data_IF_379150753401
#
_entry.id   IF_379150753401
#
_cell.length_a   1.000
_cell.length_b   1.000
_cell.length_c   1.000
_cell.angle_alpha   90.00
_cell.angle_beta   90.00
_cell.angle_gamma   90.00
#
_symmetry.space_group_name_H-M   'P 1'
#
loop_
_entity.id
_entity.type
_entity.pdbx_description
1 polymer ?
#
# COMPACT_ATOMS: atom_id res chain seq x y z
N UNK A 1 -11.89 1.82 -2.52
CA UNK A 1 -12.24 0.69 -2.72
C UNK A 1 -12.16 0.39 -1.12
N UNK A 2 -12.81 -0.82 -0.68
CA UNK A 2 -12.55 -1.82 0.22
C UNK A 2 -12.20 -2.99 0.12
N UNK A 3 -11.17 -3.27 1.09
CA UNK A 3 -10.62 -4.79 1.53
C UNK A 3 -11.13 -5.61 2.29
N UNK A 4 -11.61 -6.90 2.20
CA UNK A 4 -12.27 -7.98 3.57
C UNK A 4 -11.33 -8.67 2.97
N UNK A 5 -11.00 -8.64 4.76
CA UNK A 5 -10.24 -10.28 4.96
C UNK A 5 -11.62 -11.47 5.19
N UNK A 6 -11.65 -12.24 4.68
CA UNK A 6 -12.60 -14.03 4.45
C UNK A 6 -12.20 -15.09 5.45
N UNK A 7 -12.08 -14.99 6.95
CA UNK A 7 -11.97 -16.31 7.51
C UNK A 7 -12.66 -16.81 8.56
N UNK A 8 -13.13 -17.80 8.56
CA UNK A 8 -14.12 -18.83 9.08
C UNK A 8 -15.02 -18.05 9.02
N UNK A 9 -16.17 -18.30 8.11
CA UNK A 9 -17.28 -17.28 7.69
C UNK A 9 -17.50 -16.00 8.15
N UNK A 10 -16.22 -15.06 8.56
CA UNK A 10 -16.48 -13.66 9.20
C UNK A 10 -15.66 -12.48 8.06
N UNK A 11 -16.87 -11.53 7.50
CA UNK A 11 -15.80 -10.58 6.74
C UNK A 11 -15.61 -9.54 7.65
N UNK A 12 -13.95 -9.18 7.49
CA UNK A 12 -13.76 -8.01 8.24
C UNK A 12 -13.34 -7.34 7.61
N UNK A 13 -13.62 -6.22 7.35
CA UNK A 13 -12.90 -5.02 6.71
C UNK A 13 -11.45 -4.75 7.11
N UNK A 14 -10.75 -4.82 6.33
CA UNK A 14 -8.84 -4.75 6.04
C UNK A 14 -9.02 -3.29 6.27
N UNK A 15 -9.23 -2.62 5.03
CA UNK A 15 -8.78 -1.78 4.64
C UNK A 15 -9.84 -0.56 3.87
N UNK A 16 -9.93 0.82 4.09
CA UNK A 16 -10.34 2.00 3.22
C UNK A 16 -9.47 2.57 2.19
N UNK A 17 -9.30 1.97 1.01
CA UNK A 17 -8.60 2.70 0.42
C UNK A 17 -8.91 3.45 -0.02
N UNK A 18 -9.33 5.06 -0.02
CA UNK A 18 -9.69 5.84 -0.65
C UNK A 18 -9.04 6.23 -2.18
N UNK A 19 -7.80 5.86 -1.99
CA UNK A 19 -7.10 5.94 -3.75
C UNK A 19 -6.72 5.18 -4.23
N UNK A 20 -6.80 3.52 -3.98
CA UNK A 20 -6.51 2.82 -4.58
C UNK A 20 -7.68 1.44 -4.93
N UNK A 21 -7.56 1.89 -6.37
CA UNK A 21 -8.84 1.19 -7.03
C UNK A 21 -8.53 -0.25 -7.81
N UNK A 22 -7.28 -1.02 -7.54
CA UNK A 22 -7.08 -2.49 -7.47
C UNK A 22 -5.48 -2.43 -6.44
N UNK A 23 -5.98 -3.37 -5.72
CA UNK A 23 -5.17 -3.65 -4.73
C UNK A 23 -4.16 -5.12 -5.51
N UNK A 24 -2.65 -5.23 -5.55
CA UNK A 24 -1.87 -6.10 -6.40
C UNK A 24 -1.30 -7.11 -5.00
N UNK A 25 -1.04 -6.17 -4.14
CA UNK A 25 0.58 -6.54 -2.92
C UNK A 25 -0.28 -6.60 -1.64
N UNK A 26 -0.56 -7.60 -0.85
CA UNK A 26 -1.23 -7.74 0.80
C UNK A 26 0.01 -8.20 1.56
N UNK A 27 0.82 -7.69 2.35
CA UNK A 27 1.59 -8.55 3.18
C UNK A 27 1.23 -8.36 4.35
N UNK A 28 0.77 -9.30 5.76
CA UNK A 28 0.57 -8.82 6.73
C UNK A 28 1.48 -9.71 7.67
N UNK A 29 2.52 -9.01 8.76
CA UNK A 29 2.93 -9.27 9.23
C UNK A 29 3.22 -8.66 10.73
N UNK A 30 2.91 -9.54 11.93
CA UNK A 30 2.70 -9.07 13.14
C UNK A 30 1.28 -8.29 13.28
N UNK A 31 1.33 -6.95 13.69
CA UNK A 31 0.37 -6.04 13.85
C UNK A 31 0.38 -5.86 12.79
N UNK A 32 1.21 -5.77 11.55
CA UNK A 32 0.71 -4.26 10.48
C UNK A 32 0.61 -5.32 9.52
N UNK A 33 -0.09 -4.35 8.38
CA UNK A 33 -0.96 -4.57 7.01
C UNK A 33 -0.35 -3.80 6.05
N UNK A 34 0.53 -4.06 5.02
CA UNK A 34 1.22 -3.56 4.24
C UNK A 34 0.07 -3.56 3.08
N UNK A 35 -0.25 -3.09 1.84
CA UNK A 35 -0.62 -2.98 0.93
C UNK A 35 -0.24 -2.09 -0.08
N UNK A 36 -0.36 -3.16 -1.52
CA UNK A 36 0.20 -2.08 -2.37
C UNK A 36 -1.21 -2.37 -3.72
N UNK A 37 -0.95 -1.72 -4.63
CA UNK A 37 -1.37 -1.51 -5.74
C UNK A 37 -1.58 -0.37 -6.66
N UNK A 38 -2.91 -0.46 -7.65
CA UNK A 38 -2.83 0.94 -8.54
C UNK A 38 -4.00 1.84 -8.41
N UNK A 39 -4.52 2.64 -8.91
CA UNK A 39 -5.49 3.84 -8.80
C UNK A 39 -5.22 4.70 -9.93
N UNK A 40 -6.51 5.25 -10.43
CA UNK A 40 -6.39 6.39 -10.82
C UNK A 40 -6.69 7.58 -10.40
N UNK A 41 -5.62 8.57 -10.29
CA UNK A 41 -6.51 10.22 -10.12
C UNK A 41 -7.55 10.93 -10.21
N UNK A 42 -8.54 10.78 -9.90
CA UNK A 42 -9.37 11.77 -10.66
C UNK A 42 -9.60 12.81 -11.05
N UNK A 43 -8.35 13.65 -10.57
CA UNK A 43 -8.14 15.23 -10.81
C UNK A 43 -7.80 14.74 -12.03
N UNK A 44 -6.62 14.20 -12.28
CA UNK A 44 -5.26 13.97 -13.56
C UNK A 44 -5.34 13.14 -14.22
N UNK A 45 -6.85 12.24 -13.98
CA UNK A 45 -6.95 10.48 -15.13
C UNK A 45 -5.73 9.87 -14.77
N UNK A 46 -4.72 10.66 -14.24
CA UNK A 46 -3.03 9.75 -14.53
C UNK A 46 -3.26 8.52 -13.48
N UNK A 47 -2.66 7.25 -13.69
CA UNK A 47 -2.48 6.18 -12.50
C UNK A 47 -1.33 6.24 -12.17
N UNK A 48 -1.28 5.65 -10.70
CA UNK A 48 -0.75 6.06 -9.80
C UNK A 48 -0.35 4.77 -9.04
N UNK A 49 0.63 4.40 -8.54
CA UNK A 49 1.07 3.17 -7.56
C UNK A 49 0.24 3.74 -6.42
N UNK A 50 -0.07 2.95 -5.32
CA UNK A 50 -0.66 3.36 -4.19
C UNK A 50 0.19 2.76 -3.07
N UNK A 51 0.76 2.67 -1.81
CA UNK A 51 1.23 2.17 -0.96
C UNK A 51 0.40 2.52 0.40
N UNK A 52 -0.21 1.85 0.77
CA UNK A 52 -1.23 1.65 2.26
C UNK A 52 -0.44 0.97 3.54
N UNK A 53 -0.76 1.47 4.58
CA UNK A 53 0.05 0.78 5.61
C UNK A 53 -0.88 0.89 6.98
N UNK A 54 -1.56 -0.39 7.14
CA UNK A 54 -2.66 0.11 8.53
C UNK A 54 -1.74 -0.99 10.15
N UNK A 55 -1.65 -0.03 10.95
CA UNK A 55 -0.86 -1.10 12.19
C UNK A 55 -2.58 -0.94 12.72
N UNK A 56 -2.33 -2.14 13.29
CA UNK A 56 -3.86 -2.71 14.58
C UNK A 56 -3.23 -1.22 15.51
N UNK A 57 -4.22 -0.48 15.81
CA UNK A 57 -4.09 0.70 16.84
C UNK A 57 -4.41 1.72 16.09
N UNK A 58 -3.66 1.86 14.71
CA UNK A 58 -3.40 3.40 14.63
C UNK A 58 -4.42 3.43 13.07
N UNK A 59 -4.89 5.00 12.50
CA UNK A 59 -5.16 4.64 11.47
C UNK A 59 -4.18 4.36 10.60
N UNK A 60 -5.21 4.15 8.65
CA UNK A 60 -4.39 3.74 8.10
C UNK A 60 -3.89 4.99 7.19
N UNK A 61 -2.32 4.61 6.84
CA UNK A 61 -1.67 5.53 6.24
C UNK A 61 -1.27 5.08 4.59
N UNK A 62 -2.05 6.18 3.39
CA UNK A 62 -1.82 6.03 2.61
C UNK A 62 -0.92 7.16 1.85
N UNK A 63 0.29 6.96 0.80
CA UNK A 63 1.12 7.03 0.07
C UNK A 63 0.85 7.29 -1.20
N UNK A 64 0.59 7.88 -2.07
CA UNK A 64 0.91 8.09 -3.90
C UNK A 64 2.09 8.10 -4.47
N UNK A 65 2.38 7.25 -5.32
CA UNK A 65 3.69 6.90 -5.91
C UNK A 65 3.67 7.27 -6.70
N UNK A 66 4.49 7.67 -7.57
CA UNK A 66 4.56 7.70 -9.57
C UNK A 66 4.93 6.63 -9.96
N UNK A 67 4.74 6.33 -10.85
CA UNK A 67 4.90 4.85 -11.53
C UNK A 67 3.77 3.93 -11.57
N UNK A 68 3.77 2.93 -12.54
CA UNK A 68 3.02 2.36 -12.26
C UNK A 68 3.46 0.55 -11.51
N UNK A 69 2.43 -0.34 -10.63
CA UNK A 69 2.53 -1.17 -10.58
C UNK A 69 3.17 -1.15 -9.46
N UNK A 70 3.01 -1.07 -8.24
CA UNK A 70 3.16 -0.93 -6.71
C UNK A 70 3.35 -2.65 -6.07
N UNK A 71 4.86 -2.49 -5.76
CA UNK A 71 5.55 -3.95 -5.62
C UNK A 71 5.64 -3.92 -3.89
N UNK A 72 5.59 -4.66 -2.74
CA UNK A 72 6.56 -4.75 -1.48
C UNK A 72 7.29 -5.55 -1.41
N UNK A 73 8.91 -5.38 -1.19
CA UNK A 73 9.72 -5.89 -0.81
C UNK A 73 9.66 -5.67 0.87
N UNK A 74 9.34 -6.70 1.42
CA UNK A 74 9.95 -6.50 3.03
C UNK A 74 11.32 -7.35 3.38
N UNK A 75 12.40 -6.93 3.89
CA UNK A 75 13.59 -7.17 4.22
C UNK A 75 13.00 -7.15 5.84
N UNK A 76 14.79 -7.94 6.40
CA UNK A 76 14.22 -7.73 7.83
C UNK A 76 14.46 -6.35 8.86
N UNK A 77 14.76 -5.39 7.97
CA UNK A 77 15.17 -3.88 8.29
C UNK A 77 14.14 -3.13 7.80
N UNK A 78 14.01 -3.06 6.88
CA UNK A 78 13.14 -2.09 5.50
C UNK A 78 12.07 -2.75 4.62
N UNK A 79 11.36 -1.43 4.87
CA UNK A 79 10.33 -2.10 3.51
C UNK A 79 10.60 -1.40 2.24
N UNK A 80 10.91 -1.63 1.23
CA UNK A 80 11.03 -1.27 -0.11
C UNK A 80 9.81 -1.51 -1.08
N UNK A 81 9.80 -0.45 -1.76
CA UNK A 81 8.16 -0.46 -2.47
C UNK A 81 9.21 0.14 -3.99
N UNK A 82 8.61 -0.61 -4.68
CA UNK A 82 9.55 -0.89 -6.62
C UNK A 82 7.80 -0.35 -7.12
N UNK A 83 8.00 0.82 -7.32
CA UNK A 83 7.03 1.21 -8.72
C UNK A 83 7.97 1.54 -10.21
N UNK A 84 7.21 1.69 -11.10
CA UNK A 84 7.77 1.58 -12.75
C UNK A 84 8.98 3.00 -12.92
N UNK A 85 8.97 3.97 -11.80
CA UNK A 85 9.87 5.22 -12.34
C UNK A 85 10.40 5.00 -10.92
N UNK A 86 10.43 4.03 -10.06
CA UNK A 86 11.68 4.68 -8.96
C UNK A 86 11.58 3.18 -7.96
N UNK A 87 12.34 3.27 -7.02
CA UNK A 87 12.41 2.76 -5.76
C UNK A 87 12.35 3.76 -4.29
N UNK A 88 11.41 3.32 -3.79
CA UNK A 88 10.93 3.22 -2.58
C UNK A 88 11.21 2.73 -1.10
N UNK A 89 11.82 3.19 -0.28
CA UNK A 89 11.49 2.90 1.02
C UNK A 89 10.97 4.05 2.04
N UNK A 90 10.55 3.28 3.26
CA UNK A 90 9.53 3.72 4.36
C UNK A 90 10.42 3.63 5.23
N UNK A 91 11.21 4.88 5.92
CA UNK A 91 11.56 5.64 6.79
C UNK A 91 11.45 6.14 7.71
N UNK A 92 11.07 6.12 8.87
CA UNK A 92 10.69 7.07 10.07
C UNK A 92 9.16 7.25 9.86
N UNK A 93 8.19 6.78 9.63
CA UNK A 93 7.29 6.82 9.09
C UNK A 93 6.94 7.68 7.58
N UNK A 94 7.87 7.32 7.01
CA UNK A 94 7.62 9.03 5.86
C UNK A 94 8.75 7.32 4.24
N UNK A 95 8.19 8.19 3.30
CA UNK A 95 8.29 7.31 2.01
C UNK A 95 9.49 8.47 1.79
N UNK A 96 10.20 7.56 1.19
CA UNK A 96 11.80 8.44 0.32
C UNK A 96 12.42 7.22 -0.58
N UNK A 97 12.28 8.42 -2.08
CA UNK A 97 12.64 7.49 -3.58
C UNK A 97 14.40 7.92 -3.00
N UNK A 98 14.70 6.42 -3.55
CA UNK A 98 15.96 6.20 -3.82
C UNK A 98 16.69 5.95 -4.72
N UNK A 99 16.04 5.52 -6.03
CA UNK A 99 16.47 6.08 -7.64
C UNK A 99 15.30 6.07 -8.20
#
# INVERSE_FOLDING_TARGET
MKLYKKSKNKTDTLVYLDLCSEAREIVQKDKVVHISGTGIDKKTSKQYGYYGQLIHDKTLKQYKLPGWFTNIKKTKFNVYIMCEDGLYIVKDEKIKQLY
#
